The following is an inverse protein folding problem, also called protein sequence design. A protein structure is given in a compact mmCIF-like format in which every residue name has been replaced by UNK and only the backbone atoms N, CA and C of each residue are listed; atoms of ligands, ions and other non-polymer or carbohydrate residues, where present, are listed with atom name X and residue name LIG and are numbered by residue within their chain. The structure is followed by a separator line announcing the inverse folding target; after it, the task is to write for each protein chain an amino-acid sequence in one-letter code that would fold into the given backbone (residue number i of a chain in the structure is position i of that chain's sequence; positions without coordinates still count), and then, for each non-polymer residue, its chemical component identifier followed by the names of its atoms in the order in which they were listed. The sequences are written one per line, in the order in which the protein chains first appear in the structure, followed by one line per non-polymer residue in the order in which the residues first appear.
data_IF_493509701656
#
_entry.id   IF_493509701656
#
_cell.length_a   1.000
_cell.length_b   1.000
_cell.length_c   1.000
_cell.angle_alpha   90.00
_cell.angle_beta   90.00
_cell.angle_gamma   90.00
#
_symmetry.space_group_name_H-M   'P 1'
#
loop_
_entity.id
_entity.type
_entity.pdbx_description
1 polymer ?
#
# COMPACT_ATOMS: atom_id res chain seq x y z
N UNK A 1 29.43 8.29 -0.57
CA UNK A 1 28.43 9.75 -1.41
C UNK A 1 27.12 9.75 -1.36
N UNK A 2 26.32 8.29 -1.52
CA UNK A 2 25.40 7.93 -2.12
C UNK A 2 24.04 8.82 -0.22
N UNK A 3 24.54 8.05 0.62
CA UNK A 3 24.18 8.58 1.39
C UNK A 3 24.16 9.82 2.32
N UNK A 4 25.12 10.81 2.08
CA UNK A 4 25.68 12.23 2.13
C UNK A 4 24.23 12.89 1.48
N UNK A 5 24.20 12.82 -0.07
CA UNK A 5 23.05 12.98 -0.84
C UNK A 5 21.75 12.61 -0.17
N UNK A 6 21.62 11.73 -0.26
CA UNK A 6 20.08 11.25 0.71
C UNK A 6 20.19 12.67 1.98
N UNK A 7 20.83 12.63 2.97
CA UNK A 7 20.65 13.19 4.13
C UNK A 7 20.64 14.69 3.81
N UNK A 8 21.45 15.31 2.90
CA UNK A 8 21.08 16.46 2.29
C UNK A 8 20.04 16.90 1.21
N UNK A 9 19.34 15.85 0.83
CA UNK A 9 18.03 16.12 0.48
C UNK A 9 16.73 16.32 1.51
N UNK A 10 16.73 15.30 1.95
CA UNK A 10 16.14 14.85 3.36
C UNK A 10 16.05 16.35 4.49
N UNK A 11 16.82 16.91 4.53
CA UNK A 11 17.41 18.24 4.94
C UNK A 11 16.69 19.40 4.54
N UNK A 12 16.81 19.14 3.57
CA UNK A 12 15.94 20.62 2.22
C UNK A 12 14.59 20.29 2.23
N UNK A 13 14.23 19.25 2.21
CA UNK A 13 12.56 18.99 2.41
C UNK A 13 12.09 19.18 3.82
N UNK A 14 12.94 18.85 4.68
CA UNK A 14 12.58 19.35 5.62
C UNK A 14 12.60 20.45 6.17
N UNK A 15 13.17 21.65 6.00
CA UNK A 15 13.59 22.95 5.98
C UNK A 15 12.27 23.47 5.11
N UNK A 16 11.31 23.11 3.97
CA UNK A 16 10.32 22.99 3.26
C UNK A 16 8.73 22.44 3.84
N UNK A 17 9.05 22.28 5.40
CA UNK A 17 7.81 21.30 5.58
C UNK A 17 7.59 20.11 5.03
N UNK A 18 8.56 19.25 3.86
CA UNK A 18 8.33 18.42 3.14
C UNK A 18 9.12 17.08 4.17
N UNK A 19 7.92 16.33 4.58
CA UNK A 19 8.48 14.85 5.31
C UNK A 19 8.43 14.09 4.45
N UNK A 20 9.17 12.94 3.68
CA UNK A 20 8.91 11.94 2.72
C UNK A 20 8.76 10.85 3.58
N UNK A 21 7.80 9.65 3.49
CA UNK A 21 8.15 8.73 4.04
C UNK A 21 8.33 7.79 3.33
N UNK A 22 8.91 6.56 4.12
CA UNK A 22 9.11 5.94 3.11
C UNK A 22 8.43 4.47 2.60
N UNK A 23 8.80 4.38 1.57
CA UNK A 23 7.97 3.84 0.73
C UNK A 23 7.72 2.34 1.27
N UNK A 24 6.63 2.04 1.25
CA UNK A 24 6.18 0.62 1.66
C UNK A 24 6.09 -0.43 0.64
N UNK A 25 7.15 -1.45 0.18
CA UNK A 25 6.70 -2.51 -1.12
C UNK A 25 5.48 -3.47 -0.09
N UNK A 26 4.62 -3.47 -1.33
CA UNK A 26 3.77 -4.39 -0.83
C UNK A 26 3.51 -5.49 -1.78
N UNK A 27 3.14 -6.97 -1.81
CA UNK A 27 2.59 -8.03 -2.85
C UNK A 27 1.04 -7.98 -2.82
N UNK A 28 0.60 -7.38 -4.01
CA UNK A 28 -0.52 -7.78 -4.64
C UNK A 28 -1.31 -9.05 -5.30
N UNK A 29 -2.00 -9.42 -4.67
CA UNK A 29 -2.57 -9.98 -5.81
C UNK A 29 -3.26 -9.75 -6.82
N UNK A 30 -3.12 -10.15 -8.09
CA UNK A 30 -3.92 -9.14 -9.51
C UNK A 30 -4.41 -10.24 -10.31
N UNK A 31 -5.46 -10.25 -10.57
CA UNK A 31 -6.46 -10.88 -11.33
C UNK A 31 -6.71 -10.01 -12.74
N UNK A 32 -5.85 -9.94 -13.73
CA UNK A 32 -6.18 -9.62 -15.06
C UNK A 32 -7.59 -10.25 -16.25
N UNK A 33 -8.58 -9.87 -16.25
CA UNK A 33 -9.48 -10.52 -17.09
C UNK A 33 -10.02 -9.39 -18.35
N UNK A 34 -10.17 -9.77 -19.67
CA UNK A 34 -10.23 -9.56 -20.85
C UNK A 34 -11.90 -9.71 -20.94
N UNK A 35 -12.65 -9.23 -21.22
CA UNK A 35 -13.93 -9.60 -21.89
C UNK A 35 -14.34 -8.77 -23.17
N UNK A 36 -13.79 -9.50 -24.52
CA UNK A 36 -14.27 -9.08 -25.83
C UNK A 36 -15.95 -9.01 -25.74
N UNK A 37 -16.42 -8.61 -25.65
CA UNK A 37 -17.93 -7.78 -25.66
C UNK A 37 -18.41 -8.21 -27.36
N UNK A 38 -17.87 -8.47 -28.20
CA UNK A 38 -17.95 -8.68 -29.86
C UNK A 38 -18.48 -9.96 -29.72
N UNK A 39 -17.29 -10.62 -29.52
CA UNK A 39 -17.29 -12.71 -29.96
C UNK A 39 -17.95 -12.92 -28.47
N UNK A 40 -18.23 -12.55 -27.62
CA UNK A 40 -18.60 -13.06 -26.33
C UNK A 40 -17.14 -14.27 -25.89
N UNK A 41 -16.42 -13.07 -25.57
CA UNK A 41 -15.19 -14.39 -25.05
C UNK A 41 -13.98 -13.61 -23.73
N UNK A 42 -14.02 -14.59 -22.83
CA UNK A 42 -12.86 -14.05 -22.16
C UNK A 42 -11.47 -14.65 -22.22
N UNK A 43 -10.57 -13.60 -22.32
CA UNK A 43 -9.36 -13.65 -22.31
C UNK A 43 -8.52 -13.77 -20.92
N UNK A 44 -7.99 -14.58 -20.37
CA UNK A 44 -7.24 -14.80 -19.10
C UNK A 44 -5.69 -15.42 -19.22
N UNK A 45 -5.15 -15.29 -18.63
CA UNK A 45 -3.70 -16.27 -18.09
C UNK A 45 -2.87 -16.33 -19.65
N UNK A 46 -2.66 -17.69 -20.21
CA UNK A 46 -1.52 -17.83 -21.08
C UNK A 46 -2.57 -16.81 -22.52
N UNK A 47 -3.96 -16.77 -22.61
CA UNK A 47 -4.13 -15.99 -23.88
C UNK A 47 -4.31 -14.50 -23.91
N UNK A 48 -4.44 -13.98 -22.66
CA UNK A 48 -4.20 -13.11 -22.39
C UNK A 48 -3.17 -12.06 -22.57
N UNK A 49 -2.95 -11.18 -23.70
CA UNK A 49 -1.63 -10.28 -23.86
C UNK A 49 -1.33 -9.40 -22.62
N UNK A 50 -2.37 -8.91 -22.00
CA UNK A 50 -2.80 -7.88 -20.43
C UNK A 50 -1.60 -8.88 -19.85
N UNK A 51 -2.37 -10.32 -19.63
CA UNK A 51 -1.42 -10.91 -18.61
C UNK A 51 0.21 -11.45 -18.96
N UNK A 52 -0.09 -11.60 -20.06
CA UNK A 52 1.40 -11.78 -20.24
C UNK A 52 2.73 -10.85 -20.20
N UNK A 53 2.26 -9.93 -20.49
CA UNK A 53 2.86 -8.24 -20.29
C UNK A 53 2.97 -7.43 -19.34
N UNK A 54 2.22 -8.11 -18.29
CA UNK A 54 2.16 -7.01 -16.66
C UNK A 54 3.34 -6.94 -16.13
N UNK A 55 4.03 -8.19 -16.06
CA UNK A 55 5.41 -8.17 -15.22
C UNK A 55 6.90 -8.25 -16.51
N UNK A 56 6.58 -7.99 -17.29
CA UNK A 56 7.40 -8.05 -18.51
C UNK A 56 8.81 -6.71 -18.13
N UNK A 57 7.68 -5.56 -17.71
CA UNK A 57 8.07 -4.28 -17.54
C UNK A 57 8.58 -3.77 -15.91
N UNK A 58 9.26 -4.42 -14.86
CA UNK A 58 8.97 -4.31 -13.84
C UNK A 58 10.34 -3.07 -13.26
N UNK A 59 9.80 -2.04 -12.97
CA UNK A 59 11.31 -0.17 -12.80
C UNK A 59 10.99 -0.57 -11.23
N UNK A 60 12.61 -0.40 -10.70
CA UNK A 60 13.15 -0.23 -9.54
C UNK A 60 12.49 0.62 -8.45
N UNK A 61 11.53 2.00 -9.12
CA UNK A 61 10.71 2.49 -8.26
C UNK A 61 9.47 1.75 -8.28
N UNK A 62 8.86 0.71 -8.35
CA UNK A 62 7.43 0.54 -8.52
C UNK A 62 7.57 -0.11 -6.88
N UNK A 63 6.66 0.34 -6.06
CA UNK A 63 6.32 -0.21 -4.33
C UNK A 63 5.05 -1.52 -4.85
N UNK A 64 4.13 -1.86 -5.87
CA UNK A 64 3.46 -2.76 -5.53
C UNK A 64 4.06 -3.88 -6.95
N UNK A 65 4.55 -5.09 -6.08
CA UNK A 65 4.78 -6.40 -6.52
C UNK A 65 3.51 -7.18 -6.90
N UNK A 66 3.31 -7.51 -8.43
CA UNK A 66 1.89 -8.23 -8.52
C UNK A 66 2.42 -9.28 -8.71
N UNK A 67 1.43 -10.48 -8.01
CA UNK A 67 1.21 -11.50 -8.00
C UNK A 67 -0.03 -12.23 -8.72
N UNK A 68 0.72 -12.79 -10.07
CA UNK A 68 -1.09 -12.88 -11.33
C UNK A 68 -0.86 -14.40 -10.57
N UNK A 69 -2.22 -15.23 -10.81
CA UNK A 69 -3.16 -16.22 -10.32
C UNK A 69 -2.30 -17.28 -11.37
N UNK A 70 -2.00 -18.34 -11.17
CA UNK A 70 -1.67 -19.67 -11.82
C UNK A 70 -2.56 -19.62 -12.84
N UNK A 71 -2.52 -20.63 -14.30
CA UNK A 71 -3.79 -20.84 -15.12
C UNK A 71 -4.38 -22.27 -14.24
N UNK A 72 -5.72 -22.05 -14.03
CA UNK A 72 -6.36 -23.44 -13.50
C UNK A 72 -7.74 -22.62 -14.57
N UNK A 73 -8.43 -24.26 -14.76
CA UNK A 73 -9.56 -24.15 -15.49
C UNK A 73 -10.89 -23.44 -14.30
N UNK A 74 -10.85 -24.27 -13.20
CA UNK A 74 -11.81 -24.01 -12.22
C UNK A 74 -11.51 -22.57 -12.47
N UNK A 75 -11.29 -21.84 -12.26
CA UNK A 75 -11.64 -20.28 -11.96
C UNK A 75 -11.59 -20.09 -13.16
N UNK A 76 -11.06 -19.98 -14.49
CA UNK A 76 -11.61 -19.80 -15.79
C UNK A 76 -12.94 -20.01 -15.91
N UNK A 77 -13.41 -21.21 -15.95
CA UNK A 77 -15.34 -21.82 -15.87
C UNK A 77 -15.90 -20.81 -14.51
N UNK A 78 -15.70 -20.18 -13.87
CA UNK A 78 -16.37 -19.64 -12.80
C UNK A 78 -16.17 -18.51 -13.62
N UNK A 79 -15.44 -17.71 -13.89
CA UNK A 79 -15.33 -16.31 -14.34
C UNK A 79 -16.14 -16.57 -15.95
N UNK A 80 -16.01 -17.22 -16.52
CA UNK A 80 -16.92 -17.77 -17.56
C UNK A 80 -18.42 -17.96 -17.24
N UNK A 81 -18.72 -18.57 -16.58
CA UNK A 81 -19.92 -18.70 -16.22
C UNK A 81 -20.54 -17.32 -15.67
N UNK A 82 -20.07 -16.57 -14.68
CA UNK A 82 -20.50 -15.34 -14.75
C UNK A 82 -20.31 -14.27 -15.45
N UNK A 83 -19.78 -14.11 -16.98
CA UNK A 83 -19.36 -13.47 -17.82
C UNK A 83 -20.41 -12.39 -18.05
N UNK A 84 -21.95 -12.53 -18.16
CA UNK A 84 -22.55 -11.57 -17.87
C UNK A 84 -22.51 -10.52 -17.14
N UNK A 85 -22.28 -10.47 -15.74
CA UNK A 85 -22.36 -9.98 -14.48
C UNK A 85 -21.30 -9.37 -13.77
N UNK A 86 -20.18 -10.10 -14.69
CA UNK A 86 -18.91 -9.52 -13.90
C UNK A 86 -18.66 -8.37 -13.18
N UNK A 87 -19.15 -7.82 -13.36
CA UNK A 87 -19.07 -6.18 -12.61
C UNK A 87 -19.36 -6.75 -11.05
N UNK A 88 -20.50 -7.04 -10.68
CA UNK A 88 -21.02 -7.75 -9.75
C UNK A 88 -20.70 -8.98 -9.14
N UNK A 89 -19.38 -9.64 -9.91
CA UNK A 89 -19.21 -11.08 -9.42
C UNK A 89 -18.09 -11.12 -7.99
N UNK A 90 -18.69 -11.59 -7.35
CA UNK A 90 -17.43 -11.64 -5.80
C UNK A 90 -16.85 -13.15 -6.36
N UNK A 91 -15.15 -12.36 -6.23
CA UNK A 91 -14.16 -13.01 -6.78
C UNK A 91 -13.47 -13.46 -5.17
N UNK A 92 -14.20 -14.13 -4.65
CA UNK A 92 -13.48 -14.45 -3.10
C UNK A 92 -12.90 -15.41 -3.07
N UNK A 93 -13.37 -16.65 -3.77
CA UNK A 93 -13.32 -18.56 -4.15
C UNK A 93 -11.78 -18.14 -4.69
N UNK A 94 -11.58 -17.53 -5.47
CA UNK A 94 -10.35 -17.49 -5.99
C UNK A 94 -9.16 -16.76 -5.27
N UNK A 95 -9.55 -15.15 -4.68
CA UNK A 95 -8.74 -14.40 -3.71
C UNK A 95 -8.38 -15.68 -2.88
N UNK A 96 -9.48 -16.50 -1.82
CA UNK A 96 -8.67 -16.99 -0.82
C UNK A 96 -7.60 -17.82 -1.08
N UNK A 97 -7.71 -18.43 -2.26
CA UNK A 97 -6.81 -19.58 -2.94
C UNK A 97 -5.36 -19.18 -2.59
N UNK A 98 -4.96 -17.66 -2.53
CA UNK A 98 -3.68 -17.18 -2.82
C UNK A 98 -3.18 -15.89 -1.19
N UNK A 99 -3.94 -16.69 -0.42
CA UNK A 99 -4.24 -15.76 0.88
C UNK A 99 -3.21 -14.55 0.82
N UNK A 100 -4.00 -13.54 0.15
CA UNK A 100 -3.32 -12.36 -0.06
C UNK A 100 -4.54 -11.23 0.39
N UNK A 101 -4.43 -10.49 1.49
CA UNK A 101 -5.22 -9.67 2.05
C UNK A 101 -5.82 -8.61 1.16
N UNK A 102 -4.66 -8.14 0.66
CA UNK A 102 -4.60 -7.29 -0.30
C UNK A 102 -4.56 -7.59 -2.06
N UNK A 103 -6.28 -6.98 -2.95
CA UNK A 103 -6.23 -7.53 -4.26
C UNK A 103 -6.98 -6.46 -5.10
N UNK A 104 -6.41 -6.90 -6.16
CA UNK A 104 -6.52 -6.23 -7.80
C UNK A 104 -7.50 -6.91 -8.53
N UNK A 105 -8.45 -6.33 -8.87
CA UNK A 105 -9.35 -7.07 -10.03
C UNK A 105 -9.62 -6.20 -11.32
N UNK A 106 -8.94 -6.66 -12.81
CA UNK A 106 -9.18 -5.80 -13.56
C UNK A 106 -9.61 -5.97 -14.40
N UNK A 107 -10.96 -5.80 -14.88
CA UNK A 107 -11.80 -6.09 -15.86
C UNK A 107 -11.73 -5.18 -16.92
N UNK A 108 -11.18 -5.62 -17.88
CA UNK A 108 -10.97 -4.92 -19.18
C UNK A 108 -12.48 -5.27 -19.99
N UNK A 109 -13.18 -4.20 -20.30
CA UNK A 109 -14.46 -4.60 -21.38
C UNK A 109 -14.08 -3.97 -22.57
N UNK A 110 -13.92 -4.66 -23.63
CA UNK A 110 -13.38 -4.80 -25.47
C UNK A 110 -14.80 -4.20 -26.27
N UNK A 111 -14.72 -3.68 -26.57
CA UNK A 111 -16.02 -3.02 -27.55
C UNK A 111 -14.99 -2.52 -28.80
N UNK A 112 -15.77 -2.61 -29.91
CA UNK A 112 -14.67 -2.09 -31.35
C UNK A 112 -14.18 -0.75 -31.45
N UNK A 113 -14.77 0.15 -30.87
CA UNK A 113 -14.18 1.88 -30.64
C UNK A 113 -13.49 1.90 -29.20
N UNK A 114 -13.51 1.45 -28.38
CA UNK A 114 -14.17 1.66 -26.72
C UNK A 114 -13.46 0.38 -26.35
N UNK A 115 -12.52 0.55 -24.87
CA UNK A 115 -12.08 -0.03 -23.96
C UNK A 115 -12.63 0.72 -22.74
N UNK A 116 -13.47 -0.13 -21.67
CA UNK A 116 -13.86 0.40 -20.71
C UNK A 116 -13.24 -0.66 -19.52
N UNK A 117 -12.84 -0.15 -18.73
CA UNK A 117 -12.00 -0.87 -17.42
C UNK A 117 -12.22 -0.78 -16.20
N UNK A 118 -13.42 -1.64 -15.56
CA UNK A 118 -13.32 -1.75 -14.19
C UNK A 118 -11.89 -2.13 -12.90
N UNK A 119 -11.54 -1.47 -12.13
CA UNK A 119 -10.77 -2.19 -11.12
C UNK A 119 -11.52 -2.14 -9.99
N UNK A 120 -11.43 -3.26 -9.03
CA UNK A 120 -11.88 -3.54 -7.89
C UNK A 120 -10.70 -3.51 -7.53
N UNK A 121 -10.30 -2.83 -6.76
CA UNK A 121 -9.00 -2.38 -5.70
C UNK A 121 -9.18 -2.58 -3.97
N UNK A 122 -8.70 -3.54 -3.42
CA UNK A 122 -8.57 -3.91 -2.29
C UNK A 122 -7.62 -3.78 -1.76
N UNK A 123 -7.29 -2.77 -0.93
CA UNK A 123 -5.91 -1.93 -0.30
C UNK A 123 -6.18 -2.28 1.00
N UNK A 124 -5.97 -3.31 2.45
CA UNK A 124 -6.25 -2.77 3.76
C UNK A 124 -7.78 -3.31 4.26
N UNK A 125 -8.38 -3.68 3.54
CA UNK A 125 -9.93 -4.54 3.47
C UNK A 125 -10.78 -3.19 3.47
N UNK A 126 -10.13 -2.42 2.51
CA UNK A 126 -11.66 -1.43 1.85
C UNK A 126 -11.19 -1.71 0.43
N UNK A 127 -12.61 -1.88 -0.31
CA UNK A 127 -12.91 -2.05 -1.74
C UNK A 127 -13.01 -0.40 -2.32
N UNK A 128 -12.41 -0.19 -3.23
CA UNK A 128 -12.21 0.65 -3.80
C UNK A 128 -12.30 0.48 -5.66
N UNK A 129 -13.51 1.40 -5.93
CA UNK A 129 -13.93 0.63 -7.23
C UNK A 129 -13.53 2.20 -8.21
N UNK A 130 -12.65 1.33 -9.33
CA UNK A 130 -12.18 2.67 -10.39
C UNK A 130 -12.44 1.97 -11.87
N UNK A 131 -13.33 3.51 -12.31
CA UNK A 131 -13.32 3.38 -14.20
C UNK A 131 -12.74 3.85 -14.53
N UNK A 132 -12.31 3.43 -15.73
CA UNK A 132 -11.33 4.26 -17.26
C UNK A 132 -11.88 3.89 -18.42
N UNK A 133 -12.00 4.67 -19.16
CA UNK A 133 -12.11 4.72 -20.66
C UNK A 133 -11.01 5.16 -21.13
N UNK A 134 -10.91 4.29 -22.80
CA UNK A 134 -9.89 4.15 -23.70
C UNK A 134 -10.42 4.19 -24.93
N UNK A 135 -10.14 5.40 -25.78
CA UNK A 135 -11.09 5.55 -27.21
C UNK A 135 -9.81 5.20 -28.28
N UNK A 136 -9.85 3.70 -29.53
CA UNK A 136 -9.23 3.61 -30.30
C UNK A 136 -7.58 2.98 -29.79
N UNK A 137 -7.83 2.39 -28.51
CA UNK A 137 -7.14 1.48 -28.22
C UNK A 137 -7.13 -0.27 -28.40
N UNK A 138 -5.62 -0.39 -29.61
CA UNK A 138 -5.70 -1.33 -29.73
C UNK A 138 -4.96 -2.66 -28.84
N UNK A 139 -5.42 -3.09 -27.79
CA UNK A 139 -4.38 -4.32 -27.36
C UNK A 139 -3.81 -5.02 -27.69
N UNK A 140 -4.05 -5.89 -29.42
CA UNK A 140 -2.98 -6.27 -30.25
C UNK A 140 -1.79 -5.94 -30.39
N UNK A 141 -1.43 -4.49 -30.42
CA UNK A 141 -0.64 -3.49 -30.31
C UNK A 141 0.66 -3.68 -29.43
N UNK A 142 1.82 -3.92 -29.34
CA UNK A 142 2.27 -4.19 -28.15
C UNK A 142 2.45 -2.86 -27.60
N UNK A 143 3.00 -1.47 -28.57
CA UNK A 143 3.38 -0.03 -27.93
C UNK A 143 2.03 0.17 -27.09
N UNK A 144 1.18 0.25 -27.65
CA UNK A 144 -0.20 0.35 -27.33
C UNK A 144 -0.43 -0.23 -25.62
N UNK A 145 -0.38 -1.73 -25.58
CA UNK A 145 -0.42 -2.30 -24.76
C UNK A 145 0.28 -2.09 -23.81
N UNK A 146 1.78 -1.79 -23.66
CA UNK A 146 2.85 -1.01 -23.37
C UNK A 146 2.37 0.34 -21.97
N UNK A 147 1.78 1.04 -22.85
CA UNK A 147 1.29 2.73 -22.40
C UNK A 147 0.08 1.85 -21.50
N UNK A 148 -0.70 0.77 -21.87
CA UNK A 148 -1.62 1.03 -21.17
C UNK A 148 -1.70 0.03 -20.09
N UNK A 149 -0.72 -0.68 -19.82
CA UNK A 149 -0.01 -1.29 -19.05
C UNK A 149 0.39 -0.74 -17.40
N UNK A 150 1.41 0.62 -18.20
CA UNK A 150 1.88 1.26 -17.50
C UNK A 150 1.02 2.24 -16.96
N UNK A 151 -0.20 2.89 -17.22
CA UNK A 151 -0.92 3.63 -17.29
C UNK A 151 -2.14 3.54 -15.84
N UNK A 152 -2.31 1.63 -16.05
CA UNK A 152 -2.90 1.00 -14.79
C UNK A 152 -1.95 0.81 -13.56
N UNK A 153 -0.41 0.51 -14.11
CA UNK A 153 0.04 0.91 -12.74
C UNK A 153 0.79 1.20 -11.99
N UNK A 154 0.66 2.77 -12.99
CA UNK A 154 0.60 4.24 -12.67
C UNK A 154 -0.13 5.04 -11.45
N UNK A 155 -1.52 4.36 -12.00
CA UNK A 155 -2.99 4.44 -11.02
C UNK A 155 -3.08 3.58 -9.68
N UNK A 156 -2.35 2.27 -9.78
CA UNK A 156 -2.52 1.84 -8.48
C UNK A 156 -1.31 1.95 -7.75
N UNK A 157 -0.03 2.27 -8.13
CA UNK A 157 0.93 2.85 -7.48
C UNK A 157 0.38 4.06 -6.60
N UNK A 158 -0.28 5.05 -7.27
CA UNK A 158 -0.80 6.47 -6.53
C UNK A 158 -1.95 5.92 -5.77
N UNK A 159 -2.68 5.01 -6.27
CA UNK A 159 -3.59 4.69 -5.15
C UNK A 159 -3.12 3.69 -4.22
N UNK A 160 -2.14 3.24 -3.95
CA UNK A 160 -0.84 2.74 -2.91
C UNK A 160 -0.89 3.95 -2.20
N UNK A 161 -0.03 4.85 -3.19
CA UNK A 161 0.57 6.09 -1.88
C UNK A 161 -0.51 6.75 -1.57
N UNK A 162 -1.40 6.94 -1.68
CA UNK A 162 -2.19 8.07 -1.11
C UNK A 162 -3.16 7.25 -0.07
N UNK A 163 -3.11 5.68 0.18
CA UNK A 163 -3.83 5.47 1.00
C UNK A 163 -2.68 5.24 2.47
N UNK A 164 -1.48 4.80 2.32
CA UNK A 164 -0.28 4.92 2.72
C UNK A 164 0.60 6.19 3.13
N UNK A 165 -0.56 7.14 2.15
CA UNK A 165 0.23 8.58 2.34
C UNK A 165 0.26 9.17 4.07
N UNK A 166 1.13 9.01 4.70
CA UNK A 166 1.13 9.62 5.86
C UNK A 166 1.54 11.45 6.00
N UNK A 167 0.25 11.65 6.20
CA UNK A 167 0.63 13.10 6.24
C UNK A 167 2.00 13.51 7.36
N UNK A 168 2.68 13.84 7.13
CA UNK A 168 3.99 14.04 7.22
C UNK A 168 4.34 15.12 7.76
N UNK A 169 3.37 16.56 7.17
CA UNK A 169 2.94 17.78 7.46
C UNK A 169 3.40 18.31 9.13
N UNK A 170 2.84 17.20 9.65
CA UNK A 170 2.66 17.71 11.15
C UNK A 170 4.12 17.06 12.20
N UNK A 171 4.54 17.53 12.69
CA UNK A 171 5.73 17.06 13.90
C UNK A 171 4.78 16.61 14.57
N UNK A 172 4.41 15.71 14.88
CA UNK A 172 3.79 15.75 16.21
C UNK A 172 4.52 15.55 17.42
N UNK A 173 4.85 16.69 18.50
CA UNK A 173 5.42 16.05 19.65
C UNK A 173 5.00 15.81 20.79
N UNK A 174 4.92 14.56 21.27
CA UNK A 174 4.60 13.59 22.34
C UNK A 174 5.47 13.73 22.98
N UNK A 175 4.59 13.82 24.50
CA UNK A 175 5.28 13.54 25.74
C UNK A 175 4.66 12.04 26.87
N UNK A 176 5.76 11.41 27.46
CA UNK A 176 5.67 10.30 27.66
C UNK A 176 6.28 10.06 28.76
N UNK A 177 5.73 9.56 30.19
CA UNK A 177 6.03 8.97 31.01
C UNK A 177 6.23 7.73 31.03
N UNK A 178 7.11 6.65 31.55
CA UNK A 178 7.70 5.60 32.18
C UNK A 178 8.42 5.12 33.41
N UNK A 179 7.39 4.28 33.83
CA UNK A 179 8.56 3.92 35.14
C UNK A 179 9.64 4.16 35.70
N UNK A 180 10.97 4.54 36.33
CA UNK A 180 12.12 4.06 36.18
C UNK A 180 13.08 2.84 36.51
N UNK A 181 10.98 1.82 37.36
CA UNK A 181 12.35 0.93 38.47
C UNK A 181 12.71 -0.50 37.40
N UNK A 182 12.76 -0.32 36.25
CA UNK A 182 13.19 -1.48 35.25
C UNK A 182 13.79 -0.78 34.27
N UNK A 183 15.11 -0.81 34.00
CA UNK A 183 16.17 -0.46 33.07
C UNK A 183 16.34 -1.27 32.15
N UNK A 184 15.48 -2.59 31.76
CA UNK A 184 15.67 -3.24 30.89
C UNK A 184 14.36 -3.03 30.19
N UNK A 185 13.47 -2.78 30.77
CA UNK A 185 11.93 -2.56 30.26
C UNK A 185 12.71 -1.11 29.07
N UNK A 186 13.10 0.09 30.22
CA UNK A 186 13.53 1.00 29.10
C UNK A 186 14.67 1.39 28.12
N UNK A 187 15.18 0.23 28.19
CA UNK A 187 16.25 0.27 27.44
C UNK A 187 15.72 -0.68 25.92
N UNK A 188 14.52 -1.43 26.02
CA UNK A 188 13.93 -2.44 25.15
C UNK A 188 13.16 -1.32 24.35
N UNK A 189 12.10 0.09 25.33
CA UNK A 189 11.33 0.59 24.58
C UNK A 189 12.28 2.12 24.04
N UNK A 190 13.37 2.28 24.45
CA UNK A 190 14.43 3.28 23.27
C UNK A 190 14.75 2.45 22.06
N UNK A 191 15.26 1.25 22.30
CA UNK A 191 15.57 0.16 21.42
C UNK A 191 14.31 0.26 19.93
N UNK A 192 13.28 -0.14 20.88
CA UNK A 192 12.02 0.07 19.78
C UNK A 192 11.55 1.43 19.22
N UNK A 193 12.17 2.38 19.96
CA UNK A 193 12.15 3.91 19.45
C UNK A 193 12.59 4.24 18.10
N UNK A 194 13.68 3.84 18.18
CA UNK A 194 15.06 4.07 17.43
C UNK A 194 14.67 3.01 16.15
N UNK A 195 14.19 2.08 15.76
CA UNK A 195 13.44 1.09 15.13
C UNK A 195 12.64 1.49 14.22
N UNK A 196 12.01 2.27 14.90
CA UNK A 196 10.62 3.01 14.10
C UNK A 196 10.74 4.43 13.33
N UNK A 197 11.21 4.06 12.02
CA UNK A 197 11.08 5.35 11.26
C UNK A 197 10.34 5.90 10.98
N UNK A 198 9.43 6.17 11.49
CA UNK A 198 8.97 7.33 11.91
C UNK A 198 8.75 8.42 12.94
N UNK A 199 9.52 7.82 13.94
CA UNK A 199 10.21 8.54 15.06
C UNK A 199 11.42 9.39 14.40
N UNK A 200 11.43 10.64 14.26
CA UNK A 200 12.45 11.41 13.70
C UNK A 200 13.45 12.00 14.81
N UNK A 201 12.86 12.17 16.44
CA UNK A 201 14.02 12.07 17.23
C UNK A 201 13.17 11.89 18.80
N UNK A 202 13.84 11.47 19.40
CA UNK A 202 13.81 11.39 21.02
C UNK A 202 14.55 11.63 22.21
N UNK A 203 14.54 12.03 23.02
CA UNK A 203 14.94 11.92 24.11
C UNK A 203 14.50 12.50 25.82
N UNK A 204 15.21 12.01 26.99
CA UNK A 204 14.72 12.19 27.74
C UNK A 204 14.87 13.71 28.22
N UNK A 205 13.19 14.29 28.06
CA UNK A 205 12.73 15.97 28.74
C UNK A 205 13.25 15.61 30.05
N UNK A 206 13.21 14.72 31.15
CA UNK A 206 13.25 15.22 32.84
C UNK A 206 13.06 13.70 32.82
N UNK A 207 13.89 13.51 34.21
CA UNK A 207 13.37 12.68 34.95
C UNK A 207 13.69 12.49 36.24
N UNK A 208 13.23 11.96 37.58
CA UNK A 208 12.74 12.18 38.88
C UNK A 208 13.14 10.91 39.60
N UNK A 209 13.14 10.68 40.62
CA UNK A 209 13.36 9.48 41.04
C UNK A 209 12.96 7.89 40.91
N UNK A 210 11.26 8.03 39.97
CA UNK A 210 10.43 7.07 39.58
C UNK A 210 9.94 7.23 38.83
N UNK A 211 10.01 8.21 37.60
CA UNK A 211 9.57 8.54 35.93
C UNK A 211 10.89 9.14 35.67
N UNK A 212 11.16 8.81 34.22
CA UNK A 212 11.64 9.34 33.39
C UNK A 212 10.50 9.54 32.31
N UNK A 213 10.72 11.35 32.09
CA UNK A 213 9.83 11.21 30.76
C UNK A 213 10.68 11.84 29.33
N UNK A 214 10.11 11.30 28.78
CA UNK A 214 10.28 11.07 27.20
C UNK A 214 9.78 12.05 26.32
N UNK A 215 10.03 13.05 25.83
CA UNK A 215 9.67 13.89 24.18
C UNK A 215 9.97 12.97 23.07
N UNK A 216 9.05 12.94 22.46
CA UNK A 216 9.17 12.19 21.08
C UNK A 216 8.59 12.88 19.84
N UNK A 217 9.47 13.30 19.05
CA UNK A 217 8.66 13.65 17.63
C UNK A 217 8.84 12.42 16.97
N UNK A 218 7.22 12.88 16.10
CA UNK A 218 6.80 11.24 15.61
C UNK A 218 6.19 12.52 14.35
N UNK A 219 6.21 11.79 13.21
CA UNK A 219 5.70 12.05 12.32
C UNK A 219 4.43 11.01 11.14
N UNK A 220 3.57 11.94 12.27
CA UNK A 220 1.92 11.07 12.09
C UNK A 220 1.23 11.44 13.10
N UNK A 221 -0.24 10.87 12.72
CA UNK A 221 -0.93 11.38 14.20
C UNK A 221 -1.04 10.41 15.20
N UNK A 222 -1.63 10.72 15.91
CA UNK A 222 -1.43 10.54 17.38
C UNK A 222 -1.82 8.76 17.57
N UNK A 223 -3.19 9.10 16.61
CA UNK A 223 -3.75 7.67 16.73
C UNK A 223 -2.96 6.41 15.77
N UNK A 224 -1.81 6.78 15.21
CA UNK A 224 -1.23 6.36 14.47
C UNK A 224 0.56 6.08 14.74
N UNK A 225 1.10 6.77 15.75
CA UNK A 225 1.69 6.30 16.74
C UNK A 225 1.42 5.26 18.01
N UNK A 226 -0.08 5.17 18.31
CA UNK A 226 -0.69 4.10 19.23
C UNK A 226 -1.18 2.74 19.08
N UNK A 227 -1.41 3.36 17.25
CA UNK A 227 -1.58 1.85 16.82
C UNK A 227 0.19 1.07 16.17
N UNK A 228 1.09 1.77 15.89
CA UNK A 228 2.21 1.16 15.71
C UNK A 228 2.71 0.51 17.15
N UNK A 229 2.72 1.36 17.98
CA UNK A 229 3.04 0.75 19.32
C UNK A 229 2.93 -0.24 20.62
N UNK A 230 1.11 -0.09 19.70
CA UNK A 230 0.61 -1.40 20.13
C UNK A 230 0.52 -2.76 19.47
N UNK A 231 1.28 -2.82 18.17
CA UNK A 231 1.82 -3.85 17.62
C UNK A 231 3.49 -4.00 17.81
N UNK A 232 3.53 -3.52 18.44
CA UNK A 232 5.20 -3.48 19.60
C UNK A 232 5.24 -3.68 20.89
N UNK A 233 3.83 -4.32 21.42
CA UNK A 233 3.25 -4.38 22.60
C UNK A 233 3.15 -3.54 23.82
N UNK A 234 3.15 -1.94 23.12
CA UNK A 234 3.00 -1.01 24.41
C UNK A 234 1.42 -1.05 23.97
N UNK A 235 1.62 -0.10 25.32
CA UNK A 235 -0.20 0.53 25.84
C UNK A 235 0.12 1.69 26.58
N UNK A 236 -0.42 2.74 26.05
CA UNK A 236 -0.62 4.31 26.50
C UNK A 236 -1.67 4.73 27.22
N UNK A 237 -2.27 4.98 28.79
CA UNK A 237 -3.22 5.67 29.30
C UNK A 237 -2.93 7.15 28.82
N UNK A 238 -3.82 7.71 27.69
CA UNK A 238 -3.79 9.18 27.18
C UNK A 238 -4.48 9.98 27.63
N UNK A 239 -5.47 9.66 28.32
CA UNK A 239 -6.55 10.59 29.55
C UNK A 239 -5.96 12.34 29.77
N UNK A 240 -5.08 12.43 30.01
CA UNK A 240 -4.01 13.34 30.27
C UNK A 240 -2.73 13.70 29.08
N UNK A 241 -2.22 14.85 29.23
CA UNK A 241 -1.40 15.64 28.72
C UNK A 241 -0.18 15.13 28.57
N UNK A 242 0.48 14.12 29.34
CA UNK A 242 1.36 13.51 29.54
C UNK A 242 1.05 11.97 29.97
N UNK A 243 1.62 11.18 29.17
CA UNK A 243 0.67 9.85 28.48
C UNK A 243 1.51 8.64 29.32
N UNK A 244 0.81 7.92 29.83
CA UNK A 244 1.81 6.78 30.44
C UNK A 244 2.03 5.61 30.13
N UNK A 245 3.31 5.08 29.77
CA UNK A 245 3.24 3.79 29.28
C UNK A 245 2.47 3.17 30.36
N UNK A 246 1.64 1.62 30.37
CA UNK A 246 1.02 0.85 31.17
C UNK A 246 2.38 -0.24 31.60
#
# INVERSE_FOLDING_TARGET
MYLLIKKKIFKLLESRNIFPSIPIKKNIFLIPIILDEKKDEILMFSESHLFNSWNSNIKKYHLLNYILPTEDLEDFNLIKLNSKNLENYDFKEIIEKYNLKNYIITIVFKNDDEIRVLNKINFNEKIDLKNLRFQNLRLGNNKELEEFTENLKTMYENHWKSKNEINTSVKLSLTISIDNNDAFKISLFEETLSNIDLIYDFYIFKFDNKKNIYKIIFNGSPNYFLKIMKNENYEFDTQNKIWNLK
#
